data_IF_701061319457
#
_entry.id   IF_701061319457
#
_cell.length_a   1.000
_cell.length_b   1.000
_cell.length_c   1.000
_cell.angle_alpha   90.00
_cell.angle_beta   90.00
_cell.angle_gamma   90.00
#
_symmetry.space_group_name_H-M   'P 1'
#
loop_
_entity.id
_entity.type
_entity.pdbx_description
1 polymer ?
#
# COMPACT_ATOMS: atom_id res chain seq x y z
N UNK A 1 3.62 -8.04 -4.37
CA UNK A 1 2.44 -7.80 -2.99
C UNK A 1 2.11 -6.75 -2.86
N UNK A 2 1.03 -6.13 -2.98
CA UNK A 2 0.71 -4.66 -2.10
C UNK A 2 0.25 -4.84 -0.87
N UNK A 3 0.12 -3.81 -0.40
CA UNK A 3 -0.53 -4.27 1.47
C UNK A 3 -0.57 -2.41 1.96
N UNK A 4 -1.45 -2.12 2.98
CA UNK A 4 -1.41 -1.19 3.60
C UNK A 4 -0.18 -0.72 4.61
N UNK A 5 0.32 0.15 4.47
CA UNK A 5 1.69 1.19 5.18
C UNK A 5 0.98 1.89 6.10
N UNK A 6 1.00 1.73 7.34
CA UNK A 6 0.91 3.39 8.41
C UNK A 6 2.75 3.87 8.58
N UNK A 7 2.15 5.02 8.28
CA UNK A 7 3.52 6.59 8.82
C UNK A 7 3.20 7.13 9.63
N UNK A 8 3.62 7.09 10.45
CA UNK A 8 3.41 7.98 11.34
C UNK A 8 4.60 9.73 11.48
N UNK A 9 4.21 10.83 11.23
CA UNK A 9 4.48 11.78 10.89
C UNK A 9 3.82 13.18 11.67
N UNK A 10 4.68 13.63 12.67
CA UNK A 10 4.48 14.52 13.53
C UNK A 10 2.95 14.47 14.08
N UNK A 11 3.72 13.08 15.17
CA UNK A 11 2.18 12.57 15.86
C UNK A 11 0.94 12.21 15.24
N UNK A 12 0.96 12.15 14.00
CA UNK A 12 -0.60 12.07 13.23
C UNK A 12 -0.16 10.79 12.21
N UNK A 13 -1.18 9.79 12.25
CA UNK A 13 -1.32 8.43 11.45
C UNK A 13 -1.25 8.34 10.18
N UNK A 14 -1.44 8.06 9.30
CA UNK A 14 -1.10 8.35 7.56
C UNK A 14 -1.12 7.06 6.90
N UNK A 15 -1.70 6.68 6.44
CA UNK A 15 -2.01 5.03 5.52
C UNK A 15 -1.83 5.51 4.11
N UNK A 16 -1.07 4.18 3.86
CA UNK A 16 -0.96 4.22 2.30
C UNK A 16 -0.47 3.00 1.44
N UNK A 17 -1.23 2.58 0.46
CA UNK A 17 -1.32 1.23 -0.56
C UNK A 17 0.08 1.44 -1.03
N UNK A 18 0.83 0.19 -0.65
CA UNK A 18 2.32 0.63 -1.11
C UNK A 18 2.73 -0.93 -1.57
N UNK A 19 3.57 -1.56 -3.08
CA UNK A 19 3.67 -2.24 -3.44
C UNK A 19 5.24 -3.05 -3.13
N UNK A 20 5.71 -4.10 -2.64
CA UNK A 20 6.87 -4.44 -2.48
C UNK A 20 7.26 -5.25 -3.74
N UNK A 21 8.68 -4.64 -4.51
CA UNK A 21 9.03 -4.98 -5.79
C UNK A 21 10.37 -5.46 -4.84
N UNK A 22 11.06 -6.41 -5.64
CA UNK A 22 12.30 -7.04 -5.32
C UNK A 22 12.99 -6.44 -6.55
N UNK A 23 14.34 -6.22 -6.72
CA UNK A 23 15.00 -5.65 -7.60
C UNK A 23 16.64 -5.92 -7.37
N UNK A 24 17.26 -7.23 -7.87
CA UNK A 24 18.23 -8.12 -7.43
C UNK A 24 18.17 -8.35 -6.04
N UNK A 25 19.34 -8.36 -5.11
CA UNK A 25 19.21 -8.73 -3.56
C UNK A 25 18.75 -7.32 -2.56
N UNK A 26 18.29 -7.02 -3.11
CA UNK A 26 17.39 -5.18 -2.62
C UNK A 26 15.41 -5.78 -2.59
N UNK A 27 14.71 -5.08 -1.64
CA UNK A 27 13.35 -5.20 -1.70
C UNK A 27 13.41 -3.82 -1.27
N UNK A 28 13.10 -3.01 -2.54
CA UNK A 28 11.95 -1.55 -2.37
C UNK A 28 10.17 -1.92 -2.51
N UNK A 29 10.33 -0.85 -1.37
CA UNK A 29 8.93 -0.31 -1.49
C UNK A 29 8.18 1.04 -2.28
N UNK A 30 7.34 0.54 -3.02
CA UNK A 30 6.72 1.57 -4.05
C UNK A 30 5.48 1.79 -3.50
N UNK A 31 5.55 3.35 -3.30
CA UNK A 31 4.03 4.04 -2.45
C UNK A 31 3.09 4.00 -3.96
N UNK A 32 1.82 3.15 -3.91
CA UNK A 32 1.30 3.46 -4.68
C UNK A 32 -0.41 4.31 -5.15
N UNK A 33 -0.58 4.39 -3.41
CA UNK A 33 -2.08 5.41 -3.33
C UNK A 33 -1.94 6.08 -2.02
N UNK A 34 -2.17 7.04 -1.71
CA UNK A 34 -2.33 7.90 -0.45
C UNK A 34 -3.66 7.86 0.28
N UNK A 35 -4.07 7.00 1.35
CA UNK A 35 -5.18 6.74 1.52
C UNK A 35 -5.81 7.50 2.85
N UNK A 36 -5.17 8.84 2.97
CA UNK A 36 -5.47 9.70 4.36
C UNK A 36 -5.20 8.96 5.68
N UNK A 37 -5.70 10.19 6.55
CA UNK A 37 -5.53 9.52 7.99
C UNK A 37 -6.21 8.87 8.89
N UNK A 38 -7.54 8.26 7.79
CA UNK A 38 -8.00 6.65 8.58
C UNK A 38 -7.63 5.98 8.12
N UNK A 39 -7.55 4.97 8.75
CA UNK A 39 -7.65 3.38 8.79
C UNK A 39 -8.82 3.08 7.74
N UNK A 40 -8.57 2.53 6.76
CA UNK A 40 -9.17 2.12 5.50
C UNK A 40 -9.91 0.30 6.49
N UNK A 41 -11.41 0.26 6.48
CA UNK A 41 -11.86 -0.94 6.48
C UNK A 41 -11.12 -1.98 5.47
N UNK A 42 -11.03 -3.70 6.40
CA UNK A 42 -11.17 -4.22 5.49
C UNK A 42 -11.51 -4.81 4.20
N UNK A 43 -12.59 -4.06 3.93
CA UNK A 43 -13.08 -4.75 2.74
C UNK A 43 -12.63 -3.83 1.37
N UNK A 44 -12.50 -2.50 1.61
CA UNK A 44 -11.52 -1.67 1.14
C UNK A 44 -10.21 -1.82 1.10
N UNK A 45 -9.74 -2.49 1.82
CA UNK A 45 -8.29 -3.06 1.98
C UNK A 45 -8.44 -4.06 0.58
N UNK A 46 -9.32 -5.19 0.83
CA UNK A 46 -9.38 -6.35 0.22
C UNK A 46 -9.60 -5.82 -1.64
N UNK A 47 -10.24 -4.74 -1.90
CA UNK A 47 -10.45 -3.91 -3.02
C UNK A 47 -9.31 -3.51 -3.66
N UNK A 48 -8.39 -2.76 -3.02
CA UNK A 48 -7.88 -2.11 -3.08
C UNK A 48 -6.47 -2.91 -3.40
N UNK A 49 -6.19 -4.15 -2.55
CA UNK A 49 -5.36 -5.04 -2.89
C UNK A 49 -5.61 -5.91 -4.57
N UNK A 50 -7.01 -6.43 -4.56
CA UNK A 50 -7.20 -7.14 -6.07
C UNK A 50 -7.08 -6.27 -7.03
N UNK A 51 -7.38 -5.03 -7.06
CA UNK A 51 -7.53 -3.60 -7.93
C UNK A 51 -6.39 -3.62 -8.72
N UNK A 52 -5.21 -3.42 -7.74
CA UNK A 52 -3.59 -3.32 -8.03
C UNK A 52 -2.93 -4.57 -8.50
N UNK A 53 -3.10 -5.71 -7.92
CA UNK A 53 -2.72 -6.96 -7.93
C UNK A 53 -2.77 -7.49 -9.15
N UNK A 54 -4.12 -7.24 -9.84
CA UNK A 54 -4.80 -7.06 -10.98
C UNK A 54 -4.11 -6.61 -12.47
N UNK A 55 -3.90 -5.13 -12.31
CA UNK A 55 -3.38 -4.38 -12.79
C UNK A 55 -1.57 -4.65 -13.03
N UNK A 56 -1.69 -5.19 -12.31
CA UNK A 56 0.38 -5.20 -12.56
C UNK A 56 1.06 -6.53 -13.35
N UNK A 57 -0.04 -7.62 -13.55
CA UNK A 57 -0.15 -9.22 -14.32
C UNK A 57 -0.87 -8.99 -15.37
N UNK A 58 -1.38 -7.68 -16.29
CA UNK A 58 -1.65 -7.19 -17.39
C UNK A 58 -0.37 -6.31 -17.42
#
# INVERSE_FOLDING_TARGET
>A
MVYVRAKEIKGKRYYYLVKSKREGSRVRQITLKYLGSTHPDEETIMKLKNKYEKNLKN
#
